data_IF_978424838849
#
_entry.id   IF_978424838849
#
_cell.length_a   1.000
_cell.length_b   1.000
_cell.length_c   1.000
_cell.angle_alpha   90.00
_cell.angle_beta   90.00
_cell.angle_gamma   90.00
#
_symmetry.space_group_name_H-M   'P 1'
#
loop_
_entity.id
_entity.type
_entity.pdbx_description
1 polymer ?
#
# COMPACT_ATOMS: atom_id res chain seq x y z
N UNK A 1 -18.62 24.14 11.97
CA UNK A 1 -18.55 23.57 10.46
C UNK A 1 -17.37 22.73 10.28
N UNK A 2 -17.05 21.91 9.55
CA UNK A 2 -15.45 21.07 9.08
C UNK A 2 -15.12 21.68 8.14
N UNK A 3 -13.78 21.84 8.82
CA UNK A 3 -12.60 21.99 7.64
C UNK A 3 -11.60 20.47 7.39
N UNK A 4 -11.49 21.24 6.04
CA UNK A 4 -10.44 20.16 5.69
C UNK A 4 -10.48 19.68 4.39
N UNK A 5 -9.80 18.63 3.69
CA UNK A 5 -10.13 17.82 3.02
C UNK A 5 -10.50 16.66 3.08
N UNK A 6 -12.06 16.52 2.87
CA UNK A 6 -12.30 14.31 2.64
C UNK A 6 -11.27 13.62 1.69
N UNK A 7 -10.31 13.75 2.17
CA UNK A 7 -9.20 12.56 1.46
C UNK A 7 -8.03 11.94 2.70
N UNK A 8 -7.94 10.66 2.17
CA UNK A 8 -7.23 9.47 3.22
C UNK A 8 -5.80 10.41 3.54
N UNK A 9 -5.61 10.10 4.80
CA UNK A 9 -4.22 10.89 5.05
C UNK A 9 -4.43 12.60 5.46
N UNK A 10 -5.56 13.11 5.22
CA UNK A 10 -5.86 14.61 5.71
C UNK A 10 -6.40 14.28 7.08
N UNK A 11 -6.51 15.53 7.64
CA UNK A 11 -7.04 15.86 9.27
C UNK A 11 -7.95 17.35 8.87
N UNK A 12 -9.06 16.56 9.74
CA UNK A 12 -10.70 17.43 9.70
C UNK A 12 -10.66 18.16 10.62
N UNK A 13 -10.81 19.09 10.48
CA UNK A 13 -11.03 20.11 12.27
C UNK A 13 -12.19 20.55 12.57
N UNK A 14 -12.90 20.51 13.11
CA UNK A 14 -13.96 20.90 13.58
C UNK A 14 -14.17 22.70 14.33
N UNK A 15 -14.86 23.49 13.72
CA UNK A 15 -14.83 24.92 14.35
C UNK A 15 -16.30 25.06 14.53
N UNK A 16 -16.42 25.66 15.51
CA UNK A 16 -17.89 26.43 16.39
C UNK A 16 -17.62 27.74 16.26
N UNK A 17 -18.74 28.25 15.84
CA UNK A 17 -19.08 29.89 15.96
C UNK A 17 -20.17 30.15 16.97
N UNK A 18 -20.31 30.56 17.54
CA UNK A 18 -21.89 31.31 18.23
C UNK A 18 -21.89 32.72 18.38
N UNK A 19 -22.65 33.45 18.36
CA UNK A 19 -23.02 34.99 18.56
C UNK A 19 -22.82 35.43 19.39
N UNK A 20 -24.03 34.31 20.69
CA UNK A 20 -22.84 35.77 22.08
C UNK A 20 -21.93 35.26 22.46
N UNK A 21 -20.88 33.88 21.92
CA UNK A 21 -19.81 33.42 22.37
C UNK A 21 -19.79 31.86 23.12
N UNK A 22 -18.25 31.57 22.57
CA UNK A 22 -18.30 30.53 22.98
C UNK A 22 -17.46 29.95 23.98
N UNK A 23 -17.89 29.24 25.07
CA UNK A 23 -17.32 28.55 26.34
C UNK A 23 -15.43 28.44 25.75
N UNK A 24 -14.34 29.10 26.81
CA UNK A 24 -12.88 28.85 26.91
C UNK A 24 -12.33 27.59 26.79
N UNK A 25 -13.52 26.74 27.74
CA UNK A 25 -13.53 25.27 27.83
C UNK A 25 -14.41 24.37 27.45
N UNK A 26 -14.23 23.20 27.98
CA UNK A 26 -15.73 22.36 27.63
C UNK A 26 -16.47 22.12 26.73
N UNK A 27 -15.80 22.41 25.30
CA UNK A 27 -16.56 21.58 24.43
C UNK A 27 -16.45 20.49 24.21
N UNK A 28 -16.76 19.45 23.76
CA UNK A 28 -16.80 17.72 23.50
C UNK A 28 -16.99 17.62 22.16
N UNK A 29 -16.26 17.17 21.42
CA UNK A 29 -16.47 16.80 19.94
C UNK A 29 -16.26 15.62 20.10
N UNK A 30 -17.58 14.75 18.79
CA UNK A 30 -17.34 13.13 18.57
C UNK A 30 -17.49 13.42 16.92
N UNK A 31 -16.86 12.86 16.47
CA UNK A 31 -16.58 12.32 14.93
C UNK A 31 -17.60 11.10 14.89
N UNK A 32 -18.64 11.00 13.52
CA UNK A 32 -18.87 9.98 13.10
C UNK A 32 -18.77 9.55 11.35
N UNK A 33 -18.85 8.51 11.22
CA UNK A 33 -18.71 7.78 10.05
C UNK A 33 -20.06 7.04 9.46
N UNK A 34 -20.48 7.53 8.01
CA UNK A 34 -21.60 6.89 7.30
C UNK A 34 -20.97 6.30 5.93
N UNK A 35 -21.52 5.16 6.34
CA UNK A 35 -21.56 4.63 4.04
C UNK A 35 -22.71 5.03 3.64
N UNK A 36 -23.62 5.53 4.30
CA UNK A 36 -25.02 5.78 3.38
C UNK A 36 -25.77 7.61 3.63
N UNK A 37 -25.15 7.83 5.19
CA UNK A 37 -25.17 9.45 4.93
C UNK A 37 -26.62 9.42 5.97
N UNK A 38 -26.81 8.67 6.27
CA UNK A 38 -28.25 8.06 6.92
C UNK A 38 -27.80 7.48 8.39
N UNK A 39 -27.05 6.72 8.52
CA UNK A 39 -26.43 5.83 9.69
C UNK A 39 -25.41 6.61 9.96
N UNK A 40 -25.56 6.58 11.64
CA UNK A 40 -23.95 7.07 11.36
C UNK A 40 -23.34 6.29 12.42
N UNK A 41 -22.04 5.97 12.82
CA UNK A 41 -21.57 5.29 14.02
C UNK A 41 -20.56 5.98 14.89
N UNK A 42 -19.98 6.63 15.69
CA UNK A 42 -18.72 6.71 16.47
C UNK A 42 -17.77 5.79 16.03
N UNK A 43 -16.68 7.49 15.61
CA UNK A 43 -15.18 7.16 14.95
C UNK A 43 -14.34 7.53 16.38
N UNK A 44 -14.36 8.71 16.68
CA UNK A 44 -13.40 9.14 17.40
C UNK A 44 -13.72 10.54 18.15
N UNK A 45 -13.25 10.88 19.59
CA UNK A 45 -13.14 12.11 20.00
C UNK A 45 -12.60 12.81 19.84
N UNK A 46 -12.38 14.48 19.83
CA UNK A 46 -11.65 15.53 19.79
C UNK A 46 -12.01 16.61 18.41
N UNK A 47 -11.47 17.76 18.61
CA UNK A 47 -11.49 18.83 17.80
C UNK A 47 -11.17 18.31 16.05
N UNK A 48 -9.81 17.75 16.40
CA UNK A 48 -9.54 17.02 15.00
C UNK A 48 -9.61 15.75 15.06
N UNK A 49 -9.70 15.30 13.41
CA UNK A 49 -9.80 13.57 13.34
C UNK A 49 -8.78 13.67 11.84
N UNK A 50 -7.89 12.38 12.34
CA UNK A 50 -7.03 11.89 10.88
C UNK A 50 -7.78 11.02 10.06
N UNK A 51 -7.74 11.33 9.14
CA UNK A 51 -8.47 10.42 7.96
C UNK A 51 -7.63 8.74 7.82
N UNK A 52 -8.38 8.03 8.36
CA UNK A 52 -7.14 6.61 7.73
C UNK A 52 -7.92 5.98 6.40
N UNK A 53 -7.48 4.74 6.57
CA UNK A 53 -8.04 3.85 5.50
C UNK A 53 -9.29 3.03 5.89
N UNK A 54 -9.81 2.70 6.56
CA UNK A 54 -11.07 2.14 7.14
C UNK A 54 -11.97 3.36 7.03
N UNK A 55 -11.92 5.19 6.51
CA UNK A 55 -12.70 5.91 6.55
C UNK A 55 -13.03 6.12 5.10
N UNK A 56 -12.10 5.66 4.11
CA UNK A 56 -12.40 5.70 2.70
C UNK A 56 -13.45 5.15 2.48
N UNK A 57 -14.20 6.23 1.23
CA UNK A 57 -15.59 5.55 0.92
C UNK A 57 -16.98 6.18 1.88
N UNK A 58 -16.62 6.31 3.55
CA UNK A 58 -17.68 6.65 4.36
C UNK A 58 -17.62 8.30 4.25
N UNK A 59 -19.20 9.02 4.37
CA UNK A 59 -18.83 10.86 4.76
C UNK A 59 -18.33 10.38 6.30
N UNK A 60 -18.33 11.51 6.90
CA UNK A 60 -18.29 12.20 7.85
C UNK A 60 -18.90 13.27 8.22
N UNK A 61 -18.92 13.19 9.85
CA UNK A 61 -19.39 14.68 10.44
C UNK A 61 -18.93 14.46 12.35
N UNK A 62 -18.95 15.51 12.63
CA UNK A 62 -19.05 15.82 14.02
C UNK A 62 -19.94 16.34 14.73
N UNK A 63 -20.17 15.73 15.85
CA UNK A 63 -21.50 16.15 16.99
C UNK A 63 -20.12 17.06 18.09
N UNK A 64 -21.09 18.60 18.57
CA UNK A 64 -20.36 19.12 19.38
C UNK A 64 -21.09 19.45 20.19
N UNK A 65 -21.04 19.21 21.59
CA UNK A 65 -21.74 19.28 22.58
C UNK A 65 -21.10 20.30 23.54
N UNK A 66 -21.81 21.07 24.57
CA UNK A 66 -21.43 22.13 25.24
C UNK A 66 -22.61 22.99 25.90
N UNK A 67 -21.80 23.96 26.99
CA UNK A 67 -22.89 24.83 27.83
C UNK A 67 -21.98 26.30 26.95
N UNK A 68 -23.39 26.97 27.22
CA UNK A 68 -23.15 28.81 26.28
C UNK A 68 -23.07 29.35 27.70
N UNK A 69 -22.42 30.45 27.40
CA UNK A 69 -22.53 32.05 28.19
C UNK A 69 -24.02 32.04 28.80
N UNK A 70 -25.04 31.81 28.99
CA UNK A 70 -25.93 31.85 29.40
C UNK A 70 -26.88 30.51 30.65
N UNK A 71 -26.12 29.52 29.81
CA UNK A 71 -25.99 28.30 30.59
C UNK A 71 -26.91 27.11 30.21
N UNK A 72 -27.00 27.45 28.90
CA UNK A 72 -27.54 26.60 27.68
C UNK A 72 -26.66 25.26 27.79
N UNK A 73 -27.25 24.24 27.82
CA UNK A 73 -26.95 22.61 27.28
C UNK A 73 -27.20 22.33 25.81
N UNK A 74 -26.03 22.91 24.81
CA UNK A 74 -26.16 22.77 23.25
C UNK A 74 -25.37 20.95 22.47
N UNK A 75 -26.13 20.60 21.83
CA UNK A 75 -25.79 19.60 21.26
C UNK A 75 -25.94 19.92 19.35
N UNK A 76 -24.86 20.28 18.79
CA UNK A 76 -24.71 20.29 17.56
C UNK A 76 -23.99 19.49 16.33
N UNK A 77 -25.21 18.91 15.55
CA UNK A 77 -24.26 18.34 14.60
C UNK A 77 -24.06 18.48 13.11
N UNK A 78 -23.01 18.95 12.58
CA UNK A 78 -22.12 19.28 11.34
C UNK A 78 -22.68 19.09 10.07
N UNK A 79 -22.93 19.90 9.07
CA UNK A 79 -23.02 18.85 8.12
C UNK A 79 -22.30 17.73 7.36
N UNK A 80 -22.68 16.92 6.95
CA UNK A 80 -21.63 15.62 6.36
C UNK A 80 -20.66 16.54 5.32
N UNK A 81 -19.60 15.85 5.09
CA UNK A 81 -18.84 15.64 3.97
C UNK A 81 -18.93 14.74 3.16
N UNK A 82 -18.45 14.82 1.70
CA UNK A 82 -18.40 13.85 0.72
C UNK A 82 -17.80 12.74 1.25
N UNK A 83 -17.82 11.91 0.74
CA UNK A 83 -17.63 10.64 1.07
C UNK A 83 -15.57 11.07 1.19
N UNK A 84 -15.27 10.62 1.55
CA UNK A 84 -13.75 10.27 1.91
C UNK A 84 -12.65 9.77 0.46
N UNK A 85 -12.27 10.16 -0.02
CA UNK A 85 -11.73 9.84 -1.37
C UNK A 85 -10.43 9.31 -0.87
N UNK A 86 -9.59 8.20 -1.44
CA UNK A 86 -8.65 7.03 -1.42
C UNK A 86 -7.38 7.87 -2.00
N UNK A 87 -6.47 8.20 -1.67
CA UNK A 87 -5.44 9.17 -2.16
C UNK A 87 -4.38 7.57 -2.71
N UNK A 88 -5.21 6.89 -3.39
CA UNK A 88 -3.97 6.07 -3.97
C UNK A 88 -2.94 6.75 -4.80
N UNK A 89 -1.20 6.21 -4.57
CA UNK A 89 -0.41 6.82 -5.71
C UNK A 89 -0.62 6.52 -7.24
N UNK A 90 -0.37 6.79 -8.08
CA UNK A 90 -0.45 5.70 -9.84
C UNK A 90 0.44 5.19 -8.96
N UNK A 91 -0.08 4.32 -9.83
CA UNK A 91 0.39 2.93 -9.70
C UNK A 91 1.96 2.92 -10.62
N UNK A 92 3.18 2.79 -9.97
CA UNK A 92 4.46 2.51 -10.09
C UNK A 92 4.88 0.58 -10.37
N UNK A 93 6.09 0.94 -11.21
CA UNK A 93 6.85 -0.51 -11.05
C UNK A 93 8.50 -0.45 -10.92
N UNK A 94 8.81 -1.54 -10.58
CA UNK A 94 10.11 -0.72 -10.45
C UNK A 94 11.15 -1.22 -11.81
N UNK A 95 10.78 -1.45 -12.73
CA UNK A 95 11.44 -1.15 -14.09
C UNK A 95 10.62 0.30 -14.87
N UNK A 96 11.26 0.63 -15.45
CA UNK A 96 10.21 2.12 -15.58
C UNK A 96 11.14 2.05 -17.33
N UNK A 97 12.53 2.34 -17.78
CA UNK A 97 12.94 2.12 -19.12
C UNK A 97 14.16 1.21 -19.08
N UNK A 98 14.69 0.19 -18.40
CA UNK A 98 15.10 -1.05 -18.24
C UNK A 98 14.71 -2.48 -19.05
N UNK A 99 15.87 -2.44 -20.10
CA UNK A 99 15.50 -3.53 -21.06
C UNK A 99 16.73 -4.76 -20.94
N UNK A 100 16.09 -6.10 -21.31
CA UNK A 100 17.43 -6.95 -21.09
C UNK A 100 18.43 -6.73 -22.13
N UNK A 101 20.07 -7.21 -21.52
CA UNK A 101 20.82 -7.33 -22.18
C UNK A 101 20.91 -8.76 -23.11
N UNK A 102 20.33 -9.64 -22.69
CA UNK A 102 20.39 -11.18 -23.51
C UNK A 102 18.56 -11.06 -23.44
N UNK A 103 17.73 -10.66 -24.55
CA UNK A 103 16.36 -10.95 -24.57
C UNK A 103 15.73 -11.97 -24.93
N UNK A 104 16.72 -13.05 -25.19
CA UNK A 104 16.31 -14.65 -25.94
C UNK A 104 16.99 -15.54 -25.73
N UNK A 105 17.54 -15.92 -24.33
CA UNK A 105 18.30 -16.41 -23.84
C UNK A 105 17.46 -17.94 -23.25
N UNK A 106 18.30 -19.23 -23.59
CA UNK A 106 17.52 -20.55 -23.57
C UNK A 106 18.65 -21.53 -22.89
N UNK A 107 18.71 -22.42 -21.99
CA UNK A 107 19.70 -23.59 -21.60
C UNK A 107 19.32 -24.65 -22.24
N UNK A 108 18.09 -24.66 -23.26
CA UNK A 108 18.13 -25.68 -24.40
C UNK A 108 16.56 -25.79 -24.37
N UNK A 109 16.16 -26.45 -25.36
CA UNK A 109 14.85 -26.70 -25.88
C UNK A 109 13.83 -27.49 -24.52
N UNK A 110 12.85 -27.26 -24.31
CA UNK A 110 11.96 -27.69 -23.22
C UNK A 110 12.41 -28.04 -21.95
N UNK A 111 13.32 -26.59 -21.66
CA UNK A 111 14.19 -26.56 -19.88
C UNK A 111 13.08 -25.51 -19.62
N UNK A 112 12.12 -25.51 -18.76
CA UNK A 112 11.67 -25.01 -18.23
C UNK A 112 11.78 -24.40 -16.86
N UNK A 113 11.40 -23.16 -16.36
CA UNK A 113 12.01 -22.27 -14.97
C UNK A 113 10.80 -21.67 -14.81
N UNK A 114 11.01 -21.66 -13.35
CA UNK A 114 10.22 -20.67 -12.28
C UNK A 114 11.44 -19.40 -12.17
N UNK A 115 10.79 -18.49 -12.91
CA UNK A 115 12.25 -16.89 -12.56
C UNK A 115 11.08 -16.29 -12.14
N UNK A 116 12.05 -15.48 -10.84
CA UNK A 116 11.39 -14.26 -10.55
C UNK A 116 12.72 -13.48 -9.97
N UNK A 117 11.71 -12.11 -9.10
CA UNK A 117 12.18 -11.32 -8.16
C UNK A 117 11.94 -10.80 -7.39
N UNK A 118 12.87 -10.82 -5.67
CA UNK A 118 13.27 -10.44 -4.74
C UNK A 118 12.34 -9.16 -4.49
N UNK A 119 11.38 -8.68 -4.15
CA UNK A 119 11.17 -7.18 -3.89
C UNK A 119 10.58 -6.80 -2.53
N UNK A 120 10.73 -5.89 -1.96
CA UNK A 120 10.58 -5.01 -0.76
C UNK A 120 9.87 -3.56 -1.12
N UNK A 121 8.73 -3.38 -0.24
CA UNK A 121 8.12 -1.99 -0.16
C UNK A 121 8.42 -1.12 0.31
N UNK A 122 8.87 0.20 0.58
CA UNK A 122 8.82 1.31 1.87
C UNK A 122 7.48 1.44 2.24
N UNK A 123 6.33 1.39 1.33
CA UNK A 123 4.91 1.64 2.32
C UNK A 123 3.88 0.33 2.11
N UNK A 124 3.00 0.68 2.85
CA UNK A 124 2.14 -0.21 2.74
C UNK A 124 1.13 -0.11 1.50
N UNK A 125 0.86 -0.94 0.91
CA UNK A 125 0.03 -1.00 -0.65
C UNK A 125 -0.37 -2.13 -1.44
N UNK A 126 -0.81 -1.74 -2.66
CA UNK A 126 -1.16 -3.02 -3.01
C UNK A 126 -0.76 -3.34 -4.33
N UNK A 127 -0.67 -4.67 -4.88
CA UNK A 127 -0.08 -5.41 -6.18
C UNK A 127 -1.17 -5.05 -7.18
N UNK A 128 -1.24 -4.50 -7.92
CA UNK A 128 -2.26 -4.12 -8.94
C UNK A 128 -2.10 -5.16 -10.32
N UNK A 129 -0.82 -5.01 -10.50
CA UNK A 129 -0.92 -6.67 -11.82
C UNK A 129 0.73 -7.02 -11.65
N UNK A 130 0.95 -8.12 -12.62
CA UNK A 130 2.38 -8.41 -12.25
C UNK A 130 3.15 -8.18 -13.82
N UNK A 131 4.07 -8.27 -13.63
CA UNK A 131 5.05 -7.73 -15.21
C UNK A 131 5.71 -8.60 -15.52
N UNK A 132 6.54 -9.03 -16.86
CA UNK A 132 7.40 -9.80 -17.32
C UNK A 132 7.92 -9.63 -18.65
N UNK A 133 9.24 -9.73 -18.78
CA UNK A 133 9.81 -9.11 -20.17
C UNK A 133 9.68 -10.58 -21.18
N UNK A 134 8.82 -10.49 -22.13
CA UNK A 134 8.52 -11.97 -22.97
C UNK A 134 9.60 -11.97 -24.02
N UNK A 135 10.80 -13.18 -23.73
CA UNK A 135 11.92 -13.22 -25.00
C UNK A 135 10.82 -13.40 -26.19
N UNK A 136 11.31 -13.06 -27.15
CA UNK A 136 10.95 -13.59 -28.55
C UNK A 136 10.69 -14.98 -29.52
N UNK A 137 11.37 -15.69 -28.70
CA UNK A 137 11.17 -17.43 -28.99
C UNK A 137 10.17 -17.96 -27.86
N UNK A 138 9.72 -17.17 -26.90
CA UNK A 138 8.93 -17.58 -25.62
C UNK A 138 7.19 -17.77 -26.08
N UNK A 139 6.96 -18.89 -25.80
CA UNK A 139 5.73 -19.56 -26.40
C UNK A 139 4.76 -19.94 -25.26
N UNK A 140 3.97 -20.63 -25.54
CA UNK A 140 2.74 -21.56 -24.22
C UNK A 140 2.61 -20.50 -23.15
N UNK A 141 1.94 -21.05 -22.01
CA UNK A 141 0.82 -20.39 -21.14
C UNK A 141 2.07 -19.55 -20.42
N UNK A 142 2.01 -18.12 -19.58
CA UNK A 142 2.45 -17.67 -18.76
C UNK A 142 1.58 -17.47 -17.55
N UNK A 143 2.18 -18.01 -16.04
CA UNK A 143 1.91 -17.69 -14.86
C UNK A 143 2.20 -17.01 -14.16
N UNK A 144 1.89 -15.97 -13.84
CA UNK A 144 2.69 -14.68 -12.58
C UNK A 144 1.94 -15.56 -11.51
N UNK A 145 2.75 -15.39 -10.16
CA UNK A 145 2.55 -15.27 -9.08
C UNK A 145 3.33 -14.59 -8.29
N UNK A 146 2.87 -14.22 -7.06
CA UNK A 146 3.54 -13.44 -5.90
C UNK A 146 3.61 -14.34 -4.71
N UNK A 147 4.48 -14.47 -4.11
CA UNK A 147 4.67 -15.19 -3.00
C UNK A 147 5.02 -14.52 -1.91
N UNK A 148 5.08 -15.30 -0.55
CA UNK A 148 5.57 -14.82 0.60
C UNK A 148 7.05 -14.65 0.39
N UNK A 149 7.62 -14.66 1.41
CA UNK A 149 8.79 -14.71 1.74
C UNK A 149 9.68 -16.46 1.98
N UNK A 150 8.31 -16.67 2.93
CA UNK A 150 8.46 -18.07 3.08
C UNK A 150 8.32 -18.84 2.38
N UNK A 151 7.72 -18.89 0.77
CA UNK A 151 7.02 -19.91 0.13
C UNK A 151 5.81 -19.98 -0.38
N UNK A 152 4.68 -19.32 0.59
CA UNK A 152 3.38 -19.03 0.43
C UNK A 152 2.87 -18.51 -0.65
N UNK A 153 2.12 -19.06 -1.44
CA UNK A 153 1.42 -18.65 -2.97
C UNK A 153 0.69 -17.70 -2.35
N UNK A 154 0.34 -16.17 -2.21
CA UNK A 154 -0.40 -14.80 -1.96
C UNK A 154 -1.31 -14.80 -3.21
N UNK A 155 -1.08 -14.55 -4.61
CA UNK A 155 -1.74 -14.56 -5.81
C UNK A 155 -1.01 -15.33 -6.96
N UNK A 156 -2.31 -15.31 -8.09
CA UNK A 156 -1.36 -16.04 -8.93
C UNK A 156 -2.28 -15.15 -10.58
N UNK A 157 -2.12 -15.10 -11.72
CA UNK A 157 -3.04 -14.61 -12.71
C UNK A 157 -2.37 -15.37 -13.97
N UNK A 158 -2.99 -15.44 -14.87
CA UNK A 158 -2.50 -16.26 -16.28
C UNK A 158 -2.38 -15.38 -17.22
N UNK A 159 -1.18 -15.21 -17.64
CA UNK A 159 -0.97 -14.08 -18.87
C UNK A 159 -2.04 -13.99 -20.10
N UNK A 160 -2.72 -13.35 -20.65
CA UNK A 160 -3.17 -13.16 -21.73
C UNK A 160 -3.49 -12.82 -22.87
N UNK A 161 -3.70 -12.54 -23.92
CA UNK A 161 -3.47 -11.60 -25.17
C UNK A 161 -1.92 -10.83 -25.51
N UNK A 162 -0.71 -11.86 -25.22
CA UNK A 162 0.60 -11.17 -25.11
C UNK A 162 0.71 -10.94 -26.24
N UNK A 163 2.01 -10.15 -26.21
CA UNK A 163 2.54 -9.54 -27.81
C UNK A 163 3.40 -10.89 -28.16
N UNK A 164 4.04 -10.51 -29.09
CA UNK A 164 5.48 -11.39 -29.43
C UNK A 164 6.47 -11.27 -28.79
N UNK A 165 7.20 -10.14 -27.95
CA UNK A 165 7.97 -9.83 -27.09
C UNK A 165 7.85 -8.38 -26.77
N UNK A 166 8.89 -8.32 -25.82
CA UNK A 166 8.43 -7.50 -24.60
C UNK A 166 7.99 -7.27 -22.93
N UNK A 167 7.63 -6.33 -22.53
CA UNK A 167 6.91 -6.00 -21.53
C UNK A 167 5.66 -6.31 -21.43
N UNK A 168 5.35 -7.38 -20.64
CA UNK A 168 3.39 -8.08 -20.69
C UNK A 168 3.26 -7.54 -19.36
N UNK A 169 2.02 -6.98 -19.47
CA UNK A 169 1.33 -6.84 -18.07
C UNK A 169 0.11 -7.45 -18.04
N UNK A 170 -0.47 -8.35 -16.70
CA UNK A 170 -1.68 -9.37 -16.41
C UNK A 170 -2.20 -8.16 -14.95
N UNK A 171 -3.20 -7.64 -15.46
CA UNK A 171 -3.94 -7.27 -14.10
C UNK A 171 -3.76 -8.02 -13.07
N UNK A 172 -4.18 -8.36 -11.60
CA UNK A 172 -4.62 -9.06 -11.15
C UNK A 172 -6.20 -9.48 -10.68
N UNK A 173 -6.67 -10.28 -10.51
CA UNK A 173 -8.57 -10.16 -10.38
C UNK A 173 -8.54 -9.72 -9.02
N UNK A 174 -8.41 -9.85 -8.30
CA UNK A 174 -7.87 -8.50 -6.73
C UNK A 174 -6.74 -8.29 -6.56
N UNK A 175 -6.49 -7.12 -6.25
CA UNK A 175 -5.19 -6.47 -6.07
C UNK A 175 -4.99 -7.02 -4.31
N UNK A 176 -3.25 -7.48 -4.30
CA UNK A 176 -3.08 -8.32 -3.42
C UNK A 176 -2.23 -6.77 -2.38
N UNK A 177 -2.96 -6.82 -1.42
CA UNK A 177 -2.60 -5.82 -0.56
C UNK A 177 -1.06 -6.73 0.54
N UNK A 178 -0.01 -6.04 0.35
CA UNK A 178 1.42 -5.56 1.08
C UNK A 178 1.77 -5.14 2.14
N UNK A 179 2.49 -5.69 2.97
CA UNK A 179 3.24 -4.57 3.83
C UNK A 179 4.06 -3.94 3.46
N UNK A 180 4.47 -2.47 4.11
CA UNK A 180 5.90 -1.90 4.02
C UNK A 180 7.21 -2.65 5.27
N UNK A 181 8.25 -2.64 4.35
CA UNK A 181 9.20 -3.29 4.75
C UNK A 181 9.16 -5.24 4.81
N UNK A 182 7.94 -5.76 4.39
CA UNK A 182 8.20 -7.17 4.35
C UNK A 182 8.76 -7.66 2.55
N UNK A 183 9.68 -8.95 2.61
CA UNK A 183 9.81 -9.52 1.52
C UNK A 183 8.87 -9.95 0.84
N UNK A 184 9.06 -9.74 -0.35
CA UNK A 184 8.10 -10.71 -1.23
C UNK A 184 8.68 -10.92 -2.98
N UNK A 185 8.45 -11.83 -3.25
CA UNK A 185 8.44 -12.85 -4.62
C UNK A 185 7.40 -12.60 -5.61
N UNK A 186 7.92 -12.13 -6.43
CA UNK A 186 7.02 -12.13 -7.93
C UNK A 186 8.23 -12.79 -9.05
N UNK A 187 7.08 -14.09 -9.28
CA UNK A 187 7.81 -14.88 -10.56
C UNK A 187 7.02 -14.84 -11.88
N UNK A 188 7.44 -15.41 -13.21
CA UNK A 188 6.76 -16.03 -14.18
C UNK A 188 7.51 -17.13 -14.90
N UNK A 189 6.76 -17.93 -14.86
CA UNK A 189 7.18 -19.55 -15.60
C UNK A 189 7.82 -18.73 -16.74
N UNK A 190 8.99 -19.21 -17.20
CA UNK A 190 9.69 -19.44 -18.96
C UNK A 190 9.67 -21.02 -19.31
N UNK A 191 9.03 -21.54 -20.19
CA UNK A 191 9.29 -22.64 -20.81
C UNK A 191 10.05 -22.98 -21.81
N UNK A 192 10.86 -21.71 -22.10
CA UNK A 192 12.27 -22.73 -22.77
C UNK A 192 13.37 -21.11 -22.82
N UNK A 193 12.62 -19.84 -22.96
CA UNK A 193 13.20 -18.99 -23.40
C UNK A 193 12.90 -17.69 -22.47
N UNK A 194 13.99 -16.98 -21.82
CA UNK A 194 14.02 -15.75 -20.75
C UNK A 194 14.84 -14.26 -21.21
N UNK A 195 14.23 -13.65 -20.43
CA UNK A 195 14.91 -12.06 -20.98
C UNK A 195 15.89 -12.43 -19.45
N UNK A 196 16.97 -12.02 -19.72
CA UNK A 196 18.30 -11.76 -18.48
C UNK A 196 19.35 -10.41 -18.86
N UNK A 197 19.87 -10.34 -17.59
CA UNK A 197 21.42 -9.17 -17.53
C UNK A 197 22.09 -9.99 -16.50
N UNK A 198 22.96 -10.94 -16.67
CA UNK A 198 23.89 -11.66 -15.80
C UNK A 198 24.86 -10.00 -14.92
N UNK A 199 24.45 -10.46 -13.41
CA UNK A 199 24.70 -9.18 -12.63
C UNK A 199 23.72 -8.37 -12.62
N UNK A 200 22.44 -8.43 -12.67
CA UNK A 200 21.74 -7.25 -13.16
C UNK A 200 21.31 -6.66 -11.70
N UNK A 201 21.56 -7.22 -10.76
CA UNK A 201 21.14 -7.05 -9.44
C UNK A 201 22.55 -7.01 -8.61
N UNK A 202 23.30 -6.32 -9.23
CA UNK A 202 24.42 -6.67 -8.06
C UNK A 202 24.83 -5.25 -7.52
N UNK A 203 23.77 -4.39 -7.60
CA UNK A 203 23.71 -3.36 -6.71
C UNK A 203 22.19 -3.60 -6.90
N UNK A 204 21.30 -2.83 -5.70
CA UNK A 204 19.76 -2.85 -5.60
C UNK A 204 19.37 -1.90 -6.59
N UNK A 205 18.14 -2.01 -7.06
CA UNK A 205 17.40 -1.29 -7.92
C UNK A 205 15.83 -0.42 -7.16
N UNK A 206 15.81 0.21 -7.08
CA UNK A 206 14.69 0.96 -6.46
C UNK A 206 13.76 2.22 -7.34
N UNK A 207 12.28 1.90 -7.14
CA UNK A 207 11.59 2.99 -7.63
C UNK A 207 10.38 3.32 -6.89
N UNK A 208 9.49 4.25 -7.27
CA UNK A 208 8.46 4.52 -6.63
C UNK A 208 7.63 3.42 -5.12
N UNK A 209 8.94 3.25 -4.43
CA UNK A 209 9.26 3.40 -3.58
C UNK A 209 8.79 1.62 -3.15
N UNK A 210 9.12 0.82 -4.23
CA UNK A 210 9.72 -0.49 -4.57
C UNK A 210 11.24 -0.51 -4.61
N UNK A 211 11.92 -1.46 -4.00
CA UNK A 211 13.44 -2.08 -3.92
C UNK A 211 13.20 -4.18 -4.14
N UNK A 212 13.97 -3.84 -4.75
CA UNK A 212 15.18 -5.16 -5.47
C UNK A 212 16.05 -5.08 -5.08
N UNK A 213 16.64 -5.79 -3.66
CA UNK A 213 18.04 -5.86 -2.96
C UNK A 213 18.85 -6.52 -4.11
N UNK A 214 20.23 -6.22 -3.46
CA UNK A 214 21.21 -7.26 -3.79
C UNK A 214 20.97 -8.68 -3.90
N UNK A 215 21.19 -9.18 -5.10
CA UNK A 215 21.08 -11.10 -5.54
C UNK A 215 19.44 -10.91 -5.27
N UNK A 216 18.51 -9.95 -5.97
CA UNK A 216 16.83 -10.27 -5.88
C UNK A 216 16.62 -11.15 -7.03
N UNK A 217 16.90 -11.33 -7.90
CA UNK A 217 17.11 -12.59 -9.14
C UNK A 217 16.98 -13.94 -8.23
N UNK A 218 15.98 -14.78 -8.38
CA UNK A 218 15.78 -15.99 -7.98
C UNK A 218 14.65 -17.07 -9.01
N UNK A 219 15.33 -18.10 -8.69
CA UNK A 219 14.96 -19.09 -9.68
C UNK A 219 14.26 -20.46 -9.21
N UNK A 220 13.53 -21.58 -9.76
CA UNK A 220 13.26 -22.99 -9.09
C UNK A 220 13.53 -23.29 -10.54
N UNK A 221 13.78 -24.89 -10.76
CA UNK A 221 13.69 -25.85 -12.12
C UNK A 221 12.28 -26.20 -12.04
N UNK A 222 11.19 -25.96 -11.07
CA UNK A 222 10.04 -27.05 -11.76
C UNK A 222 8.98 -25.31 -11.92
N UNK A 223 8.57 -25.59 -12.40
CA UNK A 223 7.55 -24.49 -12.57
C UNK A 223 6.11 -24.12 -11.41
N UNK A 224 5.50 -23.53 -11.32
CA UNK A 224 5.01 -23.27 -10.19
C UNK A 224 5.47 -23.33 -9.11
N UNK A 225 6.40 -23.41 -8.43
CA UNK A 225 7.89 -23.87 -7.00
C UNK A 225 8.12 -22.97 -6.89
N UNK A 226 7.93 -22.07 -5.30
CA UNK A 226 9.02 -20.91 -5.04
C UNK A 226 10.19 -20.76 -5.51
N UNK A 227 10.53 -19.98 -6.32
CA UNK A 227 12.02 -19.56 -5.99
C UNK A 227 12.34 -19.03 -5.42
N UNK A 228 13.31 -20.01 -4.61
CA UNK A 228 14.59 -19.19 -3.88
C UNK A 228 16.31 -19.76 -3.78
N UNK A 229 16.30 -20.11 -5.35
CA UNK A 229 17.60 -20.73 -5.69
C UNK A 229 18.38 -18.98 -6.61
N UNK A 230 19.11 -18.70 -6.21
CA UNK A 230 19.68 -17.60 -6.38
C UNK A 230 21.28 -17.54 -7.58
N UNK A 231 21.50 -17.00 -8.94
CA UNK A 231 22.12 -17.49 -9.20
C UNK A 231 23.17 -16.10 -10.52
N UNK A 232 24.20 -15.85 -10.17
CA UNK A 232 24.89 -14.68 -10.35
C UNK A 232 24.11 -13.33 -10.41
N UNK A 233 23.52 -12.96 -9.57
CA UNK A 233 22.77 -11.69 -9.22
C UNK A 233 21.70 -11.74 -10.47
N UNK A 234 21.27 -12.46 -11.45
CA UNK A 234 20.82 -12.20 -12.68
C UNK A 234 19.71 -11.60 -12.67
N UNK A 235 19.56 -10.76 -13.32
CA UNK A 235 17.68 -9.79 -13.36
C UNK A 235 17.09 -10.86 -14.75
N UNK A 236 15.93 -11.19 -14.11
CA UNK A 236 15.50 -12.03 -15.16
C UNK A 236 13.86 -11.03 -15.49
N UNK A 237 14.08 -10.12 -15.00
CA UNK A 237 12.93 -9.12 -15.37
C UNK A 237 11.23 -9.54 -15.03
N UNK A 238 11.35 -9.93 -13.44
CA UNK A 238 10.28 -9.61 -13.11
C UNK A 238 9.79 -8.90 -12.45
N UNK A 239 8.72 -8.30 -12.52
CA UNK A 239 8.23 -7.15 -11.99
C UNK A 239 6.45 -6.80 -11.36
N UNK A 240 6.29 -6.20 -10.86
CA UNK A 240 4.94 -5.60 -10.40
C UNK A 240 4.23 -4.47 -10.96
N UNK A 241 3.56 -3.93 -10.72
CA UNK A 241 2.19 -2.76 -11.08
C UNK A 241 2.19 -2.85 -9.48
N UNK A 242 2.72 -1.75 -8.84
CA UNK A 242 2.48 -1.34 -6.98
C UNK A 242 1.58 -0.01 -6.96
N UNK A 243 0.37 0.47 -6.05
CA UNK A 243 0.00 1.67 -5.93
C UNK A 243 0.38 1.47 -3.77
N UNK A 244 1.07 2.28 -4.12
CA UNK A 244 1.41 2.95 -2.68
C UNK A 244 -0.02 3.49 -1.70
N UNK A 245 -0.04 2.57 -0.36
CA UNK A 245 -1.25 3.49 0.44
C UNK A 245 -0.45 4.09 0.77
N UNK A 246 -1.49 5.19 1.30
CA UNK A 246 -1.13 6.17 2.11
C UNK A 246 -0.88 5.76 3.61
N UNK A 247 0.24 6.46 3.66
CA UNK A 247 1.23 7.09 4.88
C UNK A 247 1.21 8.26 5.32
N UNK A 248 0.42 8.57 6.41
CA UNK A 248 0.57 9.87 7.30
C UNK A 248 2.04 9.46 7.67
N UNK A 249 3.22 10.10 7.21
CA UNK A 249 4.49 9.79 8.77
C UNK A 249 3.32 10.85 10.07
N UNK A 250 3.26 10.59 10.94
CA UNK A 250 3.46 11.23 12.43
C UNK A 250 4.48 11.96 12.25
N UNK A 251 4.20 13.30 11.98
CA UNK A 251 5.32 14.50 11.54
C UNK A 251 5.88 14.78 13.17
N UNK A 252 5.00 14.04 13.74
CA UNK A 252 5.33 14.32 15.16
C UNK A 252 6.69 13.07 16.16
N UNK A 253 7.37 13.16 16.54
CA UNK A 253 8.04 12.22 17.44
C UNK A 253 6.96 12.24 18.95
N UNK A 254 6.63 11.39 19.19
CA UNK A 254 5.84 11.33 20.39
C UNK A 254 6.89 10.70 21.52
N UNK A 255 6.74 11.10 22.48
CA UNK A 255 7.44 10.53 23.62
C UNK A 255 6.42 9.52 24.52
N UNK A 256 6.26 8.72 24.77
CA UNK A 256 5.48 8.05 25.56
C UNK A 256 6.03 8.01 27.15
N UNK A 257 5.53 8.67 27.99
CA UNK A 257 5.74 8.22 28.91
C UNK A 257 5.08 7.66 29.79
N UNK A 258 5.19 6.00 30.64
CA UNK A 258 4.33 5.51 31.59
C UNK A 258 5.00 6.01 33.20
N UNK A 259 3.96 5.97 33.88
CA UNK A 259 4.25 6.79 35.46
C UNK A 259 3.00 5.53 36.08
N UNK A 260 3.68 4.71 36.93
CA UNK A 260 2.49 3.80 38.02
C UNK A 260 2.41 4.76 39.83
N UNK A 261 1.46 5.03 40.09
CA UNK A 261 1.33 5.44 41.23
C UNK A 261 -0.01 5.11 41.86
N UNK A 262 -0.29 4.17 42.68
CA UNK A 262 -1.32 3.43 43.56
C UNK A 262 -1.74 2.54 42.84
N UNK A 263 -1.32 1.70 42.28
CA UNK A 263 -1.70 0.26 41.41
C UNK A 263 -2.70 1.14 40.17
N UNK A 264 -2.39 2.17 39.65
CA UNK A 264 -2.62 2.44 38.27
C UNK A 264 -1.74 3.23 37.90
N UNK A 265 -1.57 2.51 36.24
CA UNK A 265 -0.54 2.87 35.02
C UNK A 265 -1.24 4.15 34.16
N UNK A 266 -0.66 4.97 34.47
CA UNK A 266 -0.64 6.01 33.46
C UNK A 266 -0.28 6.22 32.13
N UNK A 267 -0.66 6.49 30.49
CA UNK A 267 0.38 6.62 29.55
C UNK A 267 -0.07 7.81 29.24
N UNK A 268 0.91 8.58 29.18
CA UNK A 268 0.37 10.27 28.75
C UNK A 268 1.39 9.92 27.49
N UNK A 269 1.07 10.51 26.47
CA UNK A 269 1.57 10.81 24.71
C UNK A 269 1.78 12.20 25.03
N UNK A 270 3.35 12.55 24.93
CA UNK A 270 3.60 13.80 24.81
C UNK A 270 3.57 14.12 23.21
N UNK A 271 3.30 14.49 22.11
CA UNK A 271 3.78 15.09 21.33
C UNK A 271 4.80 16.79 21.04
N UNK A 272 5.47 16.66 20.43
CA UNK A 272 6.60 17.77 20.60
C UNK A 272 5.51 18.23 18.88
N UNK A 273 5.06 19.22 19.16
CA UNK A 273 5.27 20.19 18.35
C UNK A 273 5.79 21.42 18.42
#
# INVERSE_FOLDING_TARGET
SINGIASQGQTLTASLSDIDGLPATGVSYLWQSSDNGSTWSDVAGGQSLTLGSSLVGKRLRVNATYTDLLGTGENIVSAATAPVTSVSSSPVSLFTTQTPTQPNFTDGPGVDWEVGMRFVSSNTGSIQAIRYYKAPSETGTHVGRIWSATGQQLASVTFTNETASGWQQQTLASPLVISAGTTYVVSVNANSYYSLTSNGFANPISNGGLTAPVGAGVYNETIGTFPALVYQNENYFRDVVFSAGSSVALRDNATIFVSESAGAATITVVRTG
#
